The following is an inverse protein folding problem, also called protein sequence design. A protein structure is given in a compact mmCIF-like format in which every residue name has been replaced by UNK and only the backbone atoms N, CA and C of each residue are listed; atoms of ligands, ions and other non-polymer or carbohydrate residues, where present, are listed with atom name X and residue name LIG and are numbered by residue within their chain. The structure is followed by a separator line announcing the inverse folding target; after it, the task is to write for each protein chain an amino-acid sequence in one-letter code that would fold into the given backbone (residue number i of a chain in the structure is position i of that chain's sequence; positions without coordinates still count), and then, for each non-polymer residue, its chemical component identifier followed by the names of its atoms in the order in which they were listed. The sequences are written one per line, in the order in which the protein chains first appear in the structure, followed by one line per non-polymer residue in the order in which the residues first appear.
data_IF_278005080295
#
_entry.id   IF_278005080295
#
_cell.length_a   1.000
_cell.length_b   1.000
_cell.length_c   1.000
_cell.angle_alpha   90.00
_cell.angle_beta   90.00
_cell.angle_gamma   90.00
#
_symmetry.space_group_name_H-M   'P 1'
#
loop_
_entity.id
_entity.type
_entity.pdbx_description
1 polymer ?
#
# COMPACT_ATOMS: atom_id res chain seq x y z
N UNK A 1 -18.50 20.52 -11.11
CA UNK A 1 -18.23 21.74 -10.00
C UNK A 1 -17.09 21.93 -10.66
N UNK A 2 -16.31 23.36 -10.10
CA UNK A 2 -15.13 24.06 -10.59
C UNK A 2 -14.45 24.05 -9.17
N UNK A 3 -13.14 23.49 -8.87
CA UNK A 3 -12.24 23.69 -8.38
C UNK A 3 -11.36 24.35 -8.47
N UNK A 4 -10.43 25.52 -7.21
CA UNK A 4 -9.48 26.49 -7.71
C UNK A 4 -9.73 27.51 -9.18
N UNK A 5 -10.94 27.58 -9.83
CA UNK A 5 -11.21 27.84 -10.69
C UNK A 5 -10.27 27.23 -12.36
N UNK A 6 -9.81 26.11 -12.05
CA UNK A 6 -8.54 25.21 -12.91
C UNK A 6 -8.77 23.89 -13.56
N UNK A 7 -9.81 23.08 -12.11
CA UNK A 7 -9.80 21.43 -12.32
C UNK A 7 -11.74 21.75 -12.39
N UNK A 8 -11.73 21.04 -13.79
CA UNK A 8 -13.47 20.73 -13.44
C UNK A 8 -13.21 19.28 -12.84
N UNK A 9 -14.31 19.36 -11.87
CA UNK A 9 -14.83 17.89 -11.23
C UNK A 9 -15.64 17.19 -12.07
N UNK A 10 -15.55 15.90 -12.26
CA UNK A 10 -15.99 14.81 -12.87
C UNK A 10 -17.00 13.76 -11.84
N UNK A 11 -16.66 12.72 -12.20
CA UNK A 11 -17.09 11.11 -10.97
C UNK A 11 -16.49 11.46 -10.11
N UNK A 12 -16.82 10.42 -9.10
CA UNK A 12 -16.74 10.39 -8.16
C UNK A 12 -15.44 9.07 -8.08
N UNK A 13 -14.72 8.95 -7.55
CA UNK A 13 -13.43 7.43 -7.40
C UNK A 13 -13.69 6.89 -6.32
N UNK A 14 -13.43 7.51 -5.33
CA UNK A 14 -14.35 7.07 -3.59
C UNK A 14 -13.77 8.02 -2.91
N UNK A 15 -15.01 7.57 -1.64
CA UNK A 15 -15.21 8.02 -0.91
C UNK A 15 -14.71 7.44 0.70
N UNK A 16 -13.76 8.53 1.44
CA UNK A 16 -13.03 7.33 2.36
C UNK A 16 -13.95 8.20 3.71
N UNK A 17 -13.25 8.03 4.99
CA UNK A 17 -13.42 8.80 6.37
C UNK A 17 -12.45 9.99 6.50
N UNK A 18 -11.81 10.81 5.92
CA UNK A 18 -11.01 12.02 6.09
C UNK A 18 -11.76 12.91 4.61
N UNK A 19 -11.90 12.37 3.35
CA UNK A 19 -11.52 12.89 2.15
C UNK A 19 -12.58 12.36 1.13
N UNK A 20 -13.09 12.96 0.19
CA UNK A 20 -13.29 12.41 -1.17
C UNK A 20 -12.82 12.81 -2.26
N UNK A 21 -12.46 11.61 -3.63
CA UNK A 21 -11.35 11.53 -4.47
C UNK A 21 -12.59 11.72 -5.85
N UNK A 22 -12.34 12.19 -6.42
CA UNK A 22 -13.07 12.69 -7.74
C UNK A 22 -11.81 12.50 -8.72
N UNK A 23 -12.68 11.92 -10.30
CA UNK A 23 -11.60 12.29 -11.35
C UNK A 23 -12.06 13.72 -11.85
N UNK A 24 -11.12 14.43 -12.28
CA UNK A 24 -10.87 16.04 -13.04
C UNK A 24 -10.65 16.11 -13.61
N UNK A 25 -10.47 17.35 -14.29
CA UNK A 25 -10.19 17.41 -15.35
C UNK A 25 -9.45 19.19 -15.39
N UNK A 26 -8.26 18.92 -15.71
CA UNK A 26 -7.07 20.25 -15.75
C UNK A 26 -8.03 21.31 -16.86
N UNK A 27 -8.56 22.59 -16.69
CA UNK A 27 -8.93 23.23 -18.13
C UNK A 27 -7.99 23.73 -18.84
N UNK A 28 -6.76 23.92 -18.56
CA UNK A 28 -5.30 24.61 -19.50
C UNK A 28 -5.10 23.41 -20.25
N UNK A 29 -4.74 22.34 -19.60
CA UNK A 29 -3.71 21.37 -20.22
C UNK A 29 -4.87 20.69 -21.22
N UNK A 30 -5.71 20.48 -20.11
CA UNK A 30 -6.82 18.61 -21.06
C UNK A 30 -6.79 17.62 -19.97
N UNK A 31 -5.45 17.46 -18.72
CA UNK A 31 -5.27 16.21 -18.30
C UNK A 31 -6.19 16.12 -17.30
N UNK A 32 -6.47 14.55 -17.40
CA UNK A 32 -7.23 13.97 -16.77
C UNK A 32 -6.04 14.34 -15.15
N UNK A 33 -6.45 14.37 -13.72
CA UNK A 33 -6.25 14.04 -12.69
C UNK A 33 -7.39 13.65 -11.68
N UNK A 34 -6.93 13.17 -10.22
CA UNK A 34 -7.97 12.77 -9.40
C UNK A 34 -7.73 13.97 -8.08
N UNK A 35 -8.79 14.50 -7.81
CA UNK A 35 -8.95 15.59 -6.96
C UNK A 35 -9.30 15.08 -5.74
N UNK A 36 -8.49 15.13 -4.98
CA UNK A 36 -8.93 14.56 -3.29
C UNK A 36 -9.26 15.99 -2.74
N UNK A 37 -10.73 15.69 -2.18
CA UNK A 37 -10.84 16.92 -1.06
C UNK A 37 -11.25 16.45 -0.03
N UNK A 38 -10.65 17.15 1.09
CA UNK A 38 -10.83 16.55 2.43
C UNK A 38 -12.30 18.06 2.91
N UNK A 39 -13.04 16.55 3.79
CA UNK A 39 -14.03 17.13 4.60
C UNK A 39 -13.70 16.88 6.12
N UNK A 40 -13.50 16.29 6.81
CA UNK A 40 -13.28 15.35 8.04
C UNK A 40 -11.65 15.61 8.59
N UNK A 41 -10.89 16.84 8.11
CA UNK A 41 -9.47 16.84 8.60
C UNK A 41 -9.66 18.31 9.14
N UNK A 42 -8.66 18.09 10.69
CA UNK A 42 -7.94 19.76 10.99
C UNK A 42 -6.99 20.19 9.85
N UNK A 43 -7.26 21.55 10.01
CA UNK A 43 -5.84 22.29 8.94
C UNK A 43 -4.76 21.75 9.22
N UNK A 44 -4.09 21.61 10.55
CA UNK A 44 -2.52 21.01 11.06
C UNK A 44 -2.84 19.89 10.33
N UNK A 45 -3.54 18.74 10.67
CA UNK A 45 -3.74 17.40 9.74
C UNK A 45 -3.67 17.53 8.51
N UNK A 46 -4.44 18.08 7.72
CA UNK A 46 -4.36 18.69 6.39
C UNK A 46 -2.43 18.86 6.18
N UNK A 47 -2.05 19.95 6.50
CA UNK A 47 -0.68 20.71 6.48
C UNK A 47 0.10 19.53 6.29
N UNK A 48 -0.10 18.89 7.60
CA UNK A 48 1.00 17.30 6.98
C UNK A 48 1.02 16.51 6.30
N UNK A 49 -0.33 16.48 5.86
CA UNK A 49 -0.41 15.37 5.15
C UNK A 49 0.10 16.20 3.43
N UNK A 50 0.05 17.43 3.31
CA UNK A 50 0.28 18.04 1.98
C UNK A 50 1.98 18.43 2.10
N UNK A 51 2.36 18.91 2.97
CA UNK A 51 4.27 18.66 3.33
C UNK A 51 4.54 17.20 2.79
N UNK A 52 4.01 16.27 3.50
CA UNK A 52 4.53 14.39 2.93
C UNK A 52 4.61 14.52 1.51
N UNK A 53 3.39 14.81 0.83
CA UNK A 53 3.12 14.88 -0.31
C UNK A 53 3.94 15.69 -1.53
N UNK A 54 4.33 16.54 -0.96
CA UNK A 54 5.13 17.80 -1.76
C UNK A 54 6.58 16.64 -1.90
N UNK A 55 6.89 16.54 -0.85
CA UNK A 55 8.14 15.70 0.08
C UNK A 55 8.23 14.26 -1.36
N UNK A 56 7.35 14.00 -1.05
CA UNK A 56 7.42 12.62 -1.99
C UNK A 56 7.29 12.64 -3.47
N UNK A 57 6.40 14.00 -3.98
CA UNK A 57 6.44 14.54 -5.58
C UNK A 57 7.97 14.56 -6.08
N UNK A 58 9.20 15.43 -5.35
CA UNK A 58 10.49 15.40 -5.04
C UNK A 58 11.45 14.17 -5.46
N UNK A 59 10.84 13.53 -4.46
CA UNK A 59 11.31 12.65 -4.87
C UNK A 59 11.58 11.76 -6.17
N UNK A 60 10.46 11.84 -6.85
CA UNK A 60 10.15 11.58 -8.25
C UNK A 60 10.46 9.80 -8.80
N UNK A 61 10.23 9.02 -7.44
CA UNK A 61 10.02 7.68 -8.30
C UNK A 61 9.35 7.11 -8.72
N UNK A 62 9.18 6.50 -9.83
CA UNK A 62 7.95 5.69 -10.40
C UNK A 62 7.35 5.15 -10.25
N UNK A 63 7.15 4.79 -8.63
CA UNK A 63 6.70 3.63 -7.75
C UNK A 63 5.86 4.61 -6.83
N UNK A 64 5.90 5.84 -7.01
CA UNK A 64 4.40 6.49 -5.95
C UNK A 64 4.15 7.36 -6.82
N UNK A 65 3.04 7.53 -6.25
CA UNK A 65 1.79 8.34 -7.07
C UNK A 65 2.40 9.80 -6.67
N UNK A 66 2.24 10.58 -7.85
CA UNK A 66 2.62 12.17 -7.60
C UNK A 66 1.56 13.01 -7.08
N UNK A 67 1.63 13.78 -6.26
CA UNK A 67 0.95 15.16 -6.27
C UNK A 67 0.99 16.38 -6.81
N UNK A 68 0.57 16.88 -7.99
CA UNK A 68 0.83 18.50 -8.34
C UNK A 68 0.52 19.11 -7.80
N UNK A 69 -0.36 19.93 -7.21
CA UNK A 69 -0.84 20.47 -6.60
C UNK A 69 -1.44 20.28 -5.28
N UNK A 70 -1.19 20.90 -3.95
CA UNK A 70 -2.33 20.72 -2.86
C UNK A 70 -2.30 22.19 -2.26
N UNK A 71 -3.27 22.51 -1.53
CA UNK A 71 -4.05 23.89 -1.22
C UNK A 71 -4.97 24.25 -0.93
N UNK A 72 -5.45 25.14 -0.44
CA UNK A 72 -7.03 25.60 0.17
C UNK A 72 -7.64 26.59 -1.20
N UNK A 73 -8.59 25.93 -1.87
CA UNK A 73 -9.16 27.10 -2.69
C UNK A 73 -10.99 26.89 -2.26
N UNK A 74 -11.37 27.28 -3.37
CA UNK A 74 -13.36 27.77 -3.98
C UNK A 74 -13.30 26.71 -4.72
N UNK A 75 -14.65 25.75 -4.17
CA UNK A 75 -15.05 24.28 -4.87
C UNK A 75 -16.93 25.45 -5.36
N UNK A 76 -16.16 25.44 -6.75
CA UNK A 76 -17.68 26.43 -6.92
C UNK A 76 -18.72 25.44 -7.83
N UNK A 77 -20.05 25.18 -6.66
CA UNK A 77 -21.29 24.06 -7.33
C UNK A 77 -22.42 25.28 -7.96
N UNK A 78 -22.84 25.25 -9.06
CA UNK A 78 -24.08 26.20 -9.36
C UNK A 78 -24.21 27.72 -8.83
N UNK A 79 -24.55 28.37 -7.94
CA UNK A 79 -24.53 29.47 -7.40
C UNK A 79 -23.87 29.06 -5.97
N UNK A 80 -23.18 28.31 -5.42
CA UNK A 80 -22.26 27.73 -3.81
C UNK A 80 -21.56 28.23 -4.22
N UNK A 81 -20.38 29.06 -3.14
CA UNK A 81 -19.07 28.76 -3.39
C UNK A 81 -18.60 27.99 -1.84
N UNK A 82 -17.94 27.24 -1.74
CA UNK A 82 -17.12 26.51 -0.26
C UNK A 82 -15.83 26.67 -0.87
N UNK A 83 -15.39 26.80 0.47
CA UNK A 83 -13.53 26.23 0.70
C UNK A 83 -13.54 25.65 0.94
N UNK A 84 -12.38 24.71 0.38
CA UNK A 84 -12.17 23.24 0.45
C UNK A 84 -10.87 22.98 0.79
N UNK A 85 -9.83 22.39 1.46
CA UNK A 85 -8.63 21.82 1.09
C UNK A 85 -8.75 20.71 0.78
N UNK A 86 -8.07 20.68 -0.58
CA UNK A 86 -7.44 19.90 -1.83
C UNK A 86 -6.09 19.45 -1.77
N UNK A 87 -5.97 18.18 -2.65
CA UNK A 87 -4.74 18.00 -3.45
C UNK A 87 -5.13 17.31 -4.45
N UNK A 88 -3.92 17.67 -6.01
CA UNK A 88 -4.39 17.51 -7.21
C UNK A 88 -3.46 16.25 -7.30
N UNK A 89 -3.42 15.01 -7.37
CA UNK A 89 -3.03 13.42 -7.62
C UNK A 89 -3.03 13.40 -9.44
N UNK A 90 -2.22 12.44 -9.72
CA UNK A 90 -1.85 11.58 -10.93
C UNK A 90 -3.08 10.55 -10.68
N UNK A 91 -3.48 10.21 -11.91
CA UNK A 91 -5.01 9.78 -11.86
C UNK A 91 -4.57 8.03 -12.42
N UNK A 92 -5.16 7.52 -11.42
CA UNK A 92 -5.25 5.71 -11.43
C UNK A 92 -6.62 5.34 -12.77
N UNK A 93 -6.04 5.40 -13.78
CA UNK A 93 -7.19 4.85 -14.77
C UNK A 93 -8.12 3.56 -14.90
N UNK A 94 -7.06 2.19 -14.31
CA UNK A 94 -7.27 0.91 -14.30
C UNK A 94 -7.85 0.60 -12.86
N UNK A 95 -8.05 1.28 -11.76
CA UNK A 95 -8.12 1.01 -10.15
C UNK A 95 -7.09 0.73 -8.93
N UNK A 96 -7.25 0.42 -7.95
CA UNK A 96 -6.79 -0.89 -7.70
C UNK A 96 -6.14 -1.84 -7.62
N UNK A 97 -4.97 -2.11 -7.13
CA UNK A 97 -4.50 -3.76 -7.29
C UNK A 97 -5.35 -4.47 -6.48
N UNK A 98 -6.57 -3.80 -4.94
CA UNK A 98 -7.35 -4.85 -5.01
C UNK A 98 -8.47 -5.01 -5.61
N UNK A 99 -8.97 -3.84 -6.18
CA UNK A 99 -9.68 -3.76 -7.17
C UNK A 99 -9.78 -5.01 -8.77
N UNK A 100 -8.04 -5.46 -9.01
CA UNK A 100 -7.53 -6.51 -9.87
C UNK A 100 -7.66 -7.58 -8.70
N UNK A 101 -7.18 -7.71 -8.04
CA UNK A 101 -7.06 -9.17 -7.26
C UNK A 101 -8.94 -9.68 -6.67
N UNK A 102 -9.31 -8.87 -6.53
CA UNK A 102 -11.11 -9.25 -6.32
C UNK A 102 -11.64 -9.74 -7.95
N UNK A 103 -11.21 -9.72 -8.75
CA UNK A 103 -12.10 -9.85 -10.16
C UNK A 103 -11.03 -10.81 -10.41
N UNK A 104 -9.71 -11.51 -10.30
CA UNK A 104 -9.38 -12.70 -10.51
C UNK A 104 -10.31 -13.76 -9.69
N UNK A 105 -10.50 -14.99 -10.69
CA UNK A 105 -10.79 -16.19 -10.21
C UNK A 105 -9.86 -16.98 -9.30
N UNK A 106 -8.54 -16.60 -9.74
CA UNK A 106 -7.71 -17.93 -8.95
C UNK A 106 -6.64 -16.84 -8.81
N UNK A 107 -6.05 -15.50 -8.34
CA UNK A 107 -4.87 -14.81 -8.17
C UNK A 107 -4.29 -14.64 -9.80
N UNK A 108 -3.20 -13.58 -9.16
CA UNK A 108 -2.34 -13.59 -10.21
C UNK A 108 -1.22 -15.21 -9.70
N UNK A 109 -0.31 -14.92 -11.03
CA UNK A 109 0.58 -16.04 -11.32
C UNK A 109 1.90 -15.92 -10.38
N UNK A 110 2.50 -16.54 -9.82
CA UNK A 110 3.62 -16.55 -8.78
C UNK A 110 4.74 -15.38 -9.39
N UNK A 111 4.87 -15.50 -10.29
CA UNK A 111 5.93 -14.71 -11.28
C UNK A 111 5.32 -13.36 -11.08
N UNK A 112 4.21 -13.13 -11.66
CA UNK A 112 3.27 -11.89 -11.31
C UNK A 112 3.39 -11.19 -9.90
N UNK A 113 3.08 -11.54 -9.52
CA UNK A 113 2.98 -11.67 -7.60
C UNK A 113 4.50 -10.84 -7.29
N UNK A 114 5.70 -11.57 -7.91
CA UNK A 114 6.36 -11.30 -7.35
C UNK A 114 7.05 -9.87 -8.24
N UNK A 115 6.82 -9.92 -9.82
CA UNK A 115 6.98 -8.53 -10.59
C UNK A 115 6.33 -7.04 -9.92
N UNK A 116 5.06 -7.71 -8.93
CA UNK A 116 4.07 -6.53 -8.53
C UNK A 116 4.69 -6.38 -7.09
N UNK A 117 5.13 -7.17 -6.50
CA UNK A 117 5.80 -7.07 -4.96
C UNK A 117 7.16 -6.04 -5.29
N UNK A 118 7.85 -6.43 -6.06
CA UNK A 118 9.28 -5.52 -6.80
C UNK A 118 9.09 -4.42 -6.81
N UNK A 119 7.94 -3.93 -7.78
CA UNK A 119 7.42 -2.55 -7.86
C UNK A 119 6.95 -1.88 -6.25
N UNK A 120 5.98 -2.33 -5.78
CA UNK A 120 5.84 -1.74 -4.40
C UNK A 120 7.02 -1.75 -3.78
N UNK A 121 7.81 -3.11 -3.55
CA UNK A 121 9.06 -2.73 -2.34
C UNK A 121 10.14 -1.54 -2.91
N UNK A 122 9.67 -0.95 -4.07
CA UNK A 122 10.92 -0.02 -4.28
C UNK A 122 10.19 1.42 -4.34
N UNK A 123 8.82 1.45 -4.22
CA UNK A 123 7.90 2.78 -3.59
C UNK A 123 8.56 2.87 -2.56
N UNK A 124 8.24 1.46 -1.83
CA UNK A 124 8.33 1.88 -0.27
C UNK A 124 10.21 2.33 0.38
N UNK A 125 10.77 1.37 -0.84
CA UNK A 125 12.73 1.77 -0.27
C UNK A 125 12.52 3.20 -0.53
N UNK A 126 12.07 3.94 -1.31
CA UNK A 126 12.33 5.13 -1.90
C UNK A 126 11.68 6.45 -0.82
N UNK A 127 10.57 5.93 -0.44
CA UNK A 127 10.09 6.07 0.73
C UNK A 127 11.19 6.65 2.41
N UNK A 128 11.53 4.89 2.49
CA UNK A 128 12.84 4.50 3.40
C UNK A 128 13.40 5.73 3.41
N UNK A 129 14.28 5.71 2.04
CA UNK A 129 15.44 6.57 2.08
C UNK A 129 15.47 7.68 2.18
N UNK A 130 14.12 8.24 2.43
CA UNK A 130 14.13 9.86 2.52
C UNK A 130 13.25 9.92 4.06
N UNK A 131 13.22 8.98 4.41
CA UNK A 131 12.83 8.99 5.95
C UNK A 131 11.32 9.10 6.36
N UNK A 132 10.97 8.77 5.41
CA UNK A 132 8.78 8.45 5.02
C UNK A 132 8.69 7.25 5.46
N UNK A 133 7.99 6.75 6.47
CA UNK A 133 7.22 5.24 6.42
C UNK A 133 6.09 5.93 6.11
N UNK A 134 4.78 4.62 5.70
CA UNK A 134 3.52 4.97 4.77
C UNK A 134 2.72 4.70 5.76
N UNK A 135 3.02 3.54 6.87
CA UNK A 135 1.97 3.12 7.81
C UNK A 135 0.37 2.12 7.39
N UNK A 136 0.27 2.68 6.43
CA UNK A 136 -0.96 2.23 5.41
C UNK A 136 -0.90 1.47 4.34
N UNK A 137 0.03 0.25 4.16
CA UNK A 137 0.36 -0.36 2.96
C UNK A 137 -0.39 -1.21 2.74
N UNK A 138 -1.19 -1.40 1.62
CA UNK A 138 -2.42 -2.64 1.45
C UNK A 138 -2.67 -2.55 0.21
N UNK A 139 -3.57 -3.31 -0.78
CA UNK A 139 -4.15 -3.43 -2.27
C UNK A 139 -4.76 -2.46 -2.20
N UNK A 140 -5.66 -1.71 -1.14
CA UNK A 140 -6.30 -0.76 -1.57
C UNK A 140 -4.87 0.93 -1.98
N UNK A 141 -4.39 0.85 -1.17
CA UNK A 141 -3.29 1.56 -1.58
C UNK A 141 -2.57 1.79 -2.79
N UNK A 142 -2.09 0.63 -3.48
CA UNK A 142 -1.57 0.39 -5.08
C UNK A 142 -2.68 0.85 -6.11
N UNK A 143 -2.05 1.57 -6.94
CA UNK A 143 -3.09 2.09 -7.69
C UNK A 143 -2.50 1.71 -9.53
N UNK A 144 -2.87 0.95 -10.17
CA UNK A 144 -2.51 1.03 -11.59
C UNK A 144 -2.95 2.47 -12.71
N UNK A 145 -1.47 2.64 -12.77
CA UNK A 145 -1.90 3.97 -13.79
C UNK A 145 -1.10 4.03 -15.37
N UNK A 146 -1.66 4.68 -16.09
CA UNK A 146 -1.37 4.62 -17.53
C UNK A 146 -1.60 3.21 -18.67
N UNK A 147 -1.02 3.69 -19.47
CA UNK A 147 -1.48 2.34 -20.49
C UNK A 147 -0.67 1.18 -20.31
N UNK A 148 0.34 1.20 -19.65
CA UNK A 148 1.25 0.25 -19.15
C UNK A 148 1.03 -0.37 -17.86
N UNK A 149 0.05 0.32 -17.06
CA UNK A 149 -0.44 -0.37 -15.77
C UNK A 149 0.91 -0.28 -14.42
N UNK A 150 1.73 0.93 -14.65
CA UNK A 150 2.39 1.59 -13.56
C UNK A 150 1.72 1.00 -12.49
N UNK A 151 2.71 0.14 -11.67
CA UNK A 151 2.20 -0.13 -10.25
C UNK A 151 2.84 1.19 -9.12
N UNK A 152 1.73 2.18 -8.45
CA UNK A 152 2.12 3.47 -8.01
C UNK A 152 1.31 3.20 -6.41
N UNK A 153 2.43 3.12 -5.37
CA UNK A 153 1.82 3.83 -3.75
C UNK A 153 1.23 4.57 -3.78
N UNK A 154 0.08 4.69 -3.21
CA UNK A 154 -0.43 5.89 -2.89
C UNK A 154 -1.63 6.38 -1.71
N UNK A 155 -1.74 7.29 -1.11
CA UNK A 155 -2.48 7.47 0.03
C UNK A 155 -1.65 7.81 1.40
N UNK A 156 -1.05 8.82 1.07
CA UNK A 156 0.10 8.99 2.08
C UNK A 156 -0.96 10.09 3.30
N UNK A 157 -2.09 9.62 3.92
CA UNK A 157 -2.70 10.47 4.75
C UNK A 157 -2.16 9.99 6.48
N UNK A 158 -1.72 8.66 6.17
CA UNK A 158 -1.05 7.99 7.93
C UNK A 158 0.65 8.19 7.83
N UNK A 159 1.38 8.75 6.26
CA UNK A 159 2.33 8.93 6.27
C UNK A 159 3.01 9.87 7.28
N UNK A 160 4.36 9.56 7.57
CA UNK A 160 5.46 10.75 8.84
C UNK A 160 6.36 10.37 8.51
N UNK A 161 7.51 11.42 9.07
CA UNK A 161 8.44 11.28 8.98
C UNK A 161 9.44 10.04 10.17
N UNK A 162 9.99 9.37 9.58
CA UNK A 162 10.52 8.43 11.05
C UNK A 162 12.07 9.03 11.15
N UNK A 163 12.78 10.22 10.70
CA UNK A 163 13.98 10.01 10.61
C UNK A 163 13.75 11.16 11.67
N UNK A 164 15.12 11.95 12.54
CA UNK A 164 14.76 13.43 12.81
C UNK A 164 16.27 14.25 11.37
N UNK A 165 16.40 15.13 12.35
CA UNK A 165 17.33 16.36 11.17
C UNK A 165 18.48 15.78 11.71
N UNK A 166 18.54 14.95 12.41
CA UNK A 166 20.26 14.08 11.94
C UNK A 166 20.36 13.45 11.94
N UNK A 167 19.22 12.78 10.98
CA UNK A 167 18.96 11.37 10.21
C UNK A 167 18.80 10.23 11.07
N UNK A 168 18.41 10.52 12.46
CA UNK A 168 18.72 9.37 13.01
C UNK A 168 17.09 8.97 13.62
N UNK A 169 17.03 7.74 13.83
CA UNK A 169 15.83 7.03 14.02
C UNK A 169 15.01 7.57 14.75
N UNK A 170 13.38 8.09 14.73
CA UNK A 170 12.47 8.04 16.03
C UNK A 170 11.74 7.48 15.89
N UNK A 171 11.41 6.93 17.64
CA UNK A 171 10.27 6.28 17.95
C UNK A 171 8.90 6.99 17.16
N UNK A 172 8.03 5.99 17.10
CA UNK A 172 6.79 6.71 16.66
C UNK A 172 5.61 6.16 17.28
N UNK A 173 4.31 6.64 17.54
CA UNK A 173 3.39 6.06 18.62
C UNK A 173 2.13 6.67 17.94
N UNK A 174 1.12 6.00 18.77
CA UNK A 174 -0.24 6.20 18.02
C UNK A 174 -0.82 5.09 16.95
N UNK A 175 -1.48 4.31 17.04
CA UNK A 175 -2.09 3.12 16.30
C UNK A 175 -3.05 3.82 14.71
N UNK A 176 -2.07 3.28 14.04
CA UNK A 176 -2.74 4.06 12.53
C UNK A 176 -2.53 2.45 11.73
N UNK A 177 -3.56 2.70 10.39
CA UNK A 177 -3.65 1.66 9.69
C UNK A 177 -4.42 0.79 9.35
N UNK A 178 -4.84 -0.05 8.65
CA UNK A 178 -5.68 -1.20 8.33
C UNK A 178 -5.15 -2.26 9.36
N UNK A 179 -6.27 -2.96 10.03
CA UNK A 179 -5.53 -3.80 11.09
C UNK A 179 -5.28 -5.29 10.44
N UNK A 180 -5.77 -5.50 9.40
CA UNK A 180 -5.25 -7.23 9.03
C UNK A 180 -3.87 -6.75 8.12
N UNK A 181 -3.31 -5.88 8.21
CA UNK A 181 -2.06 -5.46 7.40
C UNK A 181 -1.13 -4.80 8.64
N UNK A 182 -1.43 -4.42 9.56
CA UNK A 182 -1.15 -3.89 10.77
C UNK A 182 -0.42 -4.85 12.01
N UNK A 183 0.78 -4.04 12.33
CA UNK A 183 1.67 -4.90 13.09
C UNK A 183 1.50 -4.99 14.34
N UNK A 184 2.11 -6.02 15.54
CA UNK A 184 1.18 -5.97 16.64
C UNK A 184 1.57 -5.17 17.83
N UNK A 185 2.86 -4.72 17.26
CA UNK A 185 3.07 -3.48 17.98
C UNK A 185 2.40 -1.98 18.28
N UNK A 186 1.71 -1.76 17.09
CA UNK A 186 0.16 -1.01 17.22
C UNK A 186 -0.61 -1.04 17.53
N UNK A 187 -1.03 -2.71 18.38
CA UNK A 187 -1.74 -2.59 19.00
C UNK A 187 -1.76 -3.15 20.42
N UNK A 188 -0.45 -2.36 21.23
CA UNK A 188 -0.15 -2.96 22.07
C UNK A 188 0.29 -1.02 22.74
N UNK A 189 -0.02 -0.13 22.45
CA UNK A 189 -0.14 1.42 22.76
C UNK A 189 1.36 1.41 22.87
N UNK A 190 2.28 1.06 22.61
CA UNK A 190 3.89 1.34 22.84
C UNK A 190 4.39 2.30 21.74
N UNK A 191 5.33 2.79 21.57
CA UNK A 191 6.31 3.19 20.65
C UNK A 191 7.26 1.83 19.78
N UNK A 192 6.94 2.34 18.38
CA UNK A 192 7.27 1.98 17.20
C UNK A 192 8.38 2.66 16.29
N UNK A 193 9.15 1.31 15.57
CA UNK A 193 9.82 2.01 14.61
C UNK A 193 8.69 1.99 13.44
N UNK A 194 8.91 3.05 12.35
CA UNK A 194 8.00 3.61 11.48
C UNK A 194 8.33 2.27 9.99
N UNK A 195 9.56 2.26 9.93
CA UNK A 195 10.51 1.30 8.75
C UNK A 195 10.03 -0.04 9.14
N UNK A 196 9.94 -0.45 10.19
CA UNK A 196 9.71 -2.04 11.21
C UNK A 196 8.07 -2.08 10.34
N UNK A 197 7.44 -1.48 10.71
CA UNK A 197 5.99 -1.95 10.41
C UNK A 197 5.36 -1.78 9.11
N UNK A 198 6.07 -1.01 8.32
CA UNK A 198 6.06 -1.02 6.98
C UNK A 198 6.24 -2.42 6.26
N UNK A 199 7.52 -2.92 7.01
CA UNK A 199 8.19 -4.15 6.64
C UNK A 199 6.63 -5.32 6.83
N UNK A 200 6.29 -4.97 7.91
CA UNK A 200 5.05 -6.26 8.57
C UNK A 200 4.04 -5.85 7.31
N UNK A 201 3.31 -5.05 7.12
CA UNK A 201 2.76 -4.58 6.04
C UNK A 201 2.92 -5.22 4.80
N UNK A 202 4.38 -5.10 4.20
CA UNK A 202 5.01 -5.57 3.32
C UNK A 202 4.44 -7.21 3.22
N UNK A 203 4.77 -7.77 4.56
CA UNK A 203 4.83 -8.93 4.26
C UNK A 203 3.35 -9.67 4.19
N UNK A 204 2.09 -9.04 5.06
CA UNK A 204 0.75 -9.42 4.82
C UNK A 204 0.14 -8.99 3.81
N UNK A 205 0.54 -8.13 2.86
CA UNK A 205 0.38 -7.72 1.64
C UNK A 205 1.02 -8.66 0.48
N UNK A 206 2.06 -8.93 0.98
CA UNK A 206 2.41 -10.39 -0.22
C UNK A 206 1.79 -11.91 -0.11
N UNK A 207 1.46 -11.97 1.30
CA UNK A 207 0.43 -13.05 1.18
C UNK A 207 -0.68 -13.41 0.57
N UNK A 208 -1.36 -12.15 0.56
CA UNK A 208 -2.70 -11.12 0.42
C UNK A 208 -2.86 -11.50 -1.71
N UNK A 209 -1.68 -10.72 -2.17
CA UNK A 209 -1.07 -11.02 -3.60
C UNK A 209 -1.14 -12.23 -3.89
N UNK A 210 -0.22 -13.36 -3.43
CA UNK A 210 0.01 -14.74 -3.31
C UNK A 210 -0.98 -15.54 -3.59
N UNK A 211 -2.43 -15.16 -2.41
CA UNK A 211 -3.88 -16.39 -1.73
C UNK A 211 -4.74 -15.40 -2.23
N UNK A 212 -5.04 -14.41 -1.91
CA UNK A 212 -6.43 -13.43 -2.39
C UNK A 212 -6.73 -13.77 -0.82
N UNK A 213 -6.14 -14.80 -0.24
CA UNK A 213 -6.45 -14.13 1.56
C UNK A 213 -5.82 -13.82 2.72
N UNK A 214 -6.11 -13.52 4.02
CA UNK A 214 -5.27 -12.80 4.88
C UNK A 214 -4.28 -14.03 5.53
N UNK A 215 -2.98 -13.96 5.86
CA UNK A 215 -2.53 -15.17 6.71
C UNK A 215 -2.47 -14.94 7.97
N UNK A 216 -3.61 -13.80 8.77
CA UNK A 216 -3.79 -13.86 9.87
C UNK A 216 -5.52 -12.32 10.39
N UNK A 217 -6.18 -12.51 11.09
CA UNK A 217 -7.30 -11.61 10.55
C UNK A 217 -6.75 -10.66 11.21
N UNK A 218 -6.08 -10.41 12.06
CA UNK A 218 -5.14 -9.43 12.93
C UNK A 218 -3.91 -9.93 13.42
N UNK A 219 -3.02 -8.71 13.72
CA UNK A 219 -1.59 -9.33 14.58
C UNK A 219 -2.04 -8.99 16.04
N UNK A 220 -2.96 -8.63 16.45
CA UNK A 220 -3.60 -8.72 17.76
C UNK A 220 -3.61 -10.36 18.07
N UNK A 221 -2.86 -10.62 19.63
CA UNK A 221 -2.77 -11.76 20.12
C UNK A 221 -4.11 -11.84 20.95
N UNK A 222 -4.56 -13.35 20.51
CA UNK A 222 -5.89 -13.91 21.02
C UNK A 222 -5.30 -15.26 21.54
N UNK A 223 -5.82 -15.07 22.93
CA UNK A 223 -5.14 -16.27 23.89
C UNK A 223 -5.63 -17.34 23.74
N UNK A 224 -7.23 -16.97 23.60
CA UNK A 224 -8.87 -18.20 23.34
C UNK A 224 -9.26 -17.79 22.62
N UNK A 225 -9.81 -18.68 21.46
CA UNK A 225 -10.89 -18.43 20.81
C UNK A 225 -11.29 -20.25 20.20
N UNK A 226 -12.62 -20.08 19.87
CA UNK A 226 -12.85 -21.54 18.88
C UNK A 226 -12.60 -21.41 17.58
N UNK A 227 -11.99 -20.38 17.15
CA UNK A 227 -12.29 -19.78 15.64
C UNK A 227 -10.40 -19.88 15.35
N UNK A 228 -10.34 -21.05 14.94
CA UNK A 228 -8.89 -21.25 14.68
C UNK A 228 -8.38 -20.14 13.53
N UNK A 229 -8.98 -19.12 12.94
CA UNK A 229 -8.27 -18.29 12.35
C UNK A 229 -7.89 -17.13 13.21
N UNK A 230 -8.14 -17.41 14.19
CA UNK A 230 -8.37 -15.67 15.04
C UNK A 230 -6.85 -15.98 15.83
N UNK A 231 -6.15 -17.91 15.79
CA UNK A 231 -5.60 -17.83 17.02
C UNK A 231 -3.74 -17.83 16.23
N UNK A 232 -4.10 -17.77 14.86
CA UNK A 232 -3.21 -17.69 13.77
C UNK A 232 -1.53 -16.86 13.84
N UNK A 233 -1.92 -15.96 14.49
CA UNK A 233 -0.69 -14.84 14.47
C UNK A 233 -0.04 -15.23 16.07
N UNK A 234 -0.41 -15.74 17.13
CA UNK A 234 -0.47 -16.00 18.01
C UNK A 234 0.68 -17.43 17.83
N UNK A 235 0.45 -18.59 17.17
CA UNK A 235 1.06 -19.10 16.27
C UNK A 235 2.79 -18.99 15.95
N UNK A 236 2.61 -17.71 15.13
CA UNK A 236 4.11 -17.12 14.53
C UNK A 236 4.05 -16.47 15.96
N UNK A 237 3.70 -15.67 16.90
CA UNK A 237 4.84 -14.92 17.93
C UNK A 237 5.45 -16.71 18.17
N UNK A 238 4.68 -17.27 18.72
CA UNK A 238 5.37 -18.92 19.60
C UNK A 238 6.22 -19.58 18.42
N UNK A 239 6.58 -19.01 17.14
CA UNK A 239 7.27 -20.26 16.38
C UNK A 239 6.81 -21.63 15.71
N UNK A 240 6.03 -21.62 16.25
CA UNK A 240 5.13 -22.97 16.09
C UNK A 240 4.41 -22.89 14.43
N UNK A 241 5.43 -22.88 13.40
CA UNK A 241 5.42 -22.53 12.00
C UNK A 241 4.72 -23.57 11.19
N UNK A 242 4.84 -24.92 11.68
CA UNK A 242 4.23 -25.98 10.84
C UNK A 242 2.86 -26.44 11.71
N UNK A 243 2.40 -25.88 13.08
CA UNK A 243 0.96 -26.03 13.32
C UNK A 243 0.16 -24.46 12.39
N UNK A 244 0.97 -23.04 12.67
CA UNK A 244 -0.18 -22.50 11.71
C UNK A 244 0.00 -22.85 10.13
N UNK A 245 1.21 -22.98 9.19
CA UNK A 245 0.59 -23.49 7.88
C UNK A 245 -0.36 -24.74 7.73
N UNK A 246 -0.61 -25.81 8.48
CA UNK A 246 -1.82 -26.72 8.60
C UNK A 246 -2.85 -26.08 8.93
N UNK A 247 -3.03 -25.45 9.59
CA UNK A 247 -4.36 -24.98 9.67
C UNK A 247 -4.68 -23.73 8.76
N UNK A 248 -3.57 -23.29 8.51
CA UNK A 248 -4.12 -21.93 7.26
C UNK A 248 -4.36 -22.52 5.82
N UNK A 249 -3.44 -23.42 5.62
CA UNK A 249 -3.85 -24.33 4.29
C UNK A 249 -5.33 -25.48 4.53
N UNK A 250 -5.69 -25.55 5.19
CA UNK A 250 -7.06 -26.29 5.78
C UNK A 250 -7.76 -25.58 5.43
N UNK A 251 -7.96 -24.48 6.01
CA UNK A 251 -9.37 -22.88 6.74
C UNK A 251 -9.21 -21.98 5.44
N UNK A 252 -7.91 -22.33 5.01
CA UNK A 252 -8.23 -21.27 3.22
C UNK A 252 -8.18 -21.73 2.07
N UNK A 253 -8.01 -23.92 2.20
CA UNK A 253 -8.09 -24.05 0.89
C UNK A 253 -7.18 -23.62 -0.04
N UNK A 254 -5.67 -23.67 0.80
CA UNK A 254 -4.61 -22.97 -0.14
C UNK A 254 -4.00 -24.47 -0.71
N UNK A 255 -3.66 -24.22 -2.11
CA UNK A 255 -2.78 -25.59 -2.79
C UNK A 255 -1.44 -24.89 -1.92
N UNK A 256 -0.19 -26.16 -2.00
CA UNK A 256 1.09 -25.58 -1.91
C UNK A 256 1.76 -24.52 -2.71
N UNK A 257 1.98 -23.58 -0.95
CA UNK A 257 2.82 -22.49 -1.46
C UNK A 257 4.35 -22.94 -1.90
N UNK A 258 5.11 -22.53 -2.20
CA UNK A 258 7.22 -22.29 -2.36
C UNK A 258 7.26 -22.08 -1.25
N UNK A 259 8.35 -23.27 -0.82
CA UNK A 259 9.03 -23.17 0.64
C UNK A 259 9.54 -21.42 1.19
N UNK A 260 10.66 -21.43 0.05
CA UNK A 260 11.30 -20.02 0.22
C UNK A 260 10.32 -18.73 0.28
N UNK A 261 8.81 -18.69 -0.38
CA UNK A 261 7.89 -17.62 -0.21
C UNK A 261 7.16 -17.95 1.33
N UNK A 262 7.50 -19.13 1.51
CA UNK A 262 6.90 -19.68 3.41
C UNK A 262 7.96 -19.01 3.91
N UNK A 263 8.86 -19.12 3.96
CA UNK A 263 10.13 -18.72 4.76
C UNK A 263 10.76 -16.95 5.01
N UNK A 264 10.33 -15.76 3.68
CA UNK A 264 10.28 -14.79 3.64
C UNK A 264 9.02 -14.34 4.20
N UNK A 265 7.70 -14.47 3.78
CA UNK A 265 6.53 -14.35 4.70
C UNK A 265 6.84 -14.36 5.79
N UNK A 266 7.22 -15.29 6.78
CA UNK A 266 7.48 -15.66 8.01
C UNK A 266 8.73 -14.67 8.85
N UNK A 267 9.81 -14.64 7.91
CA UNK A 267 10.38 -13.21 8.33
C UNK A 267 9.88 -11.86 8.46
N UNK A 268 8.98 -11.65 7.90
CA UNK A 268 8.51 -10.17 7.23
C UNK A 268 7.46 -9.93 8.48
N UNK A 269 7.04 -10.92 8.95
CA UNK A 269 5.58 -10.79 9.87
C UNK A 269 6.24 -11.27 11.58
N UNK A 270 7.22 -10.79 11.55
CA UNK A 270 8.25 -11.51 12.67
C UNK A 270 7.27 -10.49 14.20
N UNK A 271 7.04 -11.36 14.89
CA UNK A 271 6.36 -10.96 15.96
C UNK A 271 7.56 -10.08 16.70
N UNK A 272 8.58 -9.77 16.99
CA UNK A 272 9.48 -8.79 17.32
C UNK A 272 10.42 -8.43 16.04
N UNK A 273 10.10 -6.76 16.17
CA UNK A 273 10.70 -5.75 14.81
C UNK A 273 11.78 -6.31 14.57
N UNK A 274 12.74 -6.63 15.18
CA UNK A 274 13.98 -6.90 14.96
C UNK A 274 14.69 -8.00 14.48
N UNK A 275 13.24 -8.76 14.15
CA UNK A 275 13.88 -10.07 13.87
C UNK A 275 13.11 -9.98 11.90
N UNK A 276 12.47 -8.89 11.46
CA UNK A 276 11.93 -8.30 10.52
C UNK A 276 13.78 -7.94 9.57
N UNK A 277 12.85 -8.27 8.30
CA UNK A 277 14.43 -8.47 7.59
C UNK A 277 14.03 -6.63 7.16
N UNK A 278 15.54 -6.09 6.81
CA UNK A 278 15.94 -4.44 5.96
C UNK A 278 15.03 -4.52 4.66
N UNK A 279 14.92 -3.66 3.74
CA UNK A 279 14.19 -3.83 2.46
C UNK A 279 15.60 -4.72 1.44
N UNK A 280 16.58 -4.25 1.94
CA UNK A 280 17.66 -4.96 1.10
C UNK A 280 17.77 -6.78 1.24
N UNK A 281 17.43 -6.99 2.77
CA UNK A 281 17.65 -8.18 2.86
C UNK A 281 16.19 -9.23 1.86
N UNK A 282 15.62 -8.33 1.46
CA UNK A 282 13.48 -8.73 1.23
C UNK A 282 14.60 -8.61 -0.53
N UNK A 283 14.92 -7.86 -1.24
CA UNK A 283 15.77 -7.89 -2.23
C UNK A 283 16.48 -9.11 -2.70
N UNK A 284 17.41 -9.79 -1.86
CA UNK A 284 18.47 -10.26 -1.71
C UNK A 284 17.53 -12.04 -1.56
N UNK A 285 16.66 -11.87 -0.49
CA UNK A 285 15.70 -13.42 -0.53
C UNK A 285 15.72 -13.82 -2.00
N UNK A 286 16.08 -15.29 -1.55
CA UNK A 286 15.94 -16.17 -2.75
C UNK A 286 14.77 -16.12 -3.42
N UNK A 287 13.58 -16.12 -2.67
CA UNK A 287 12.17 -16.08 -3.35
C UNK A 287 11.92 -15.20 -4.61
N UNK A 288 12.94 -14.16 -4.72
CA UNK A 288 12.95 -12.31 -5.74
C UNK A 288 13.80 -12.60 -6.86
N UNK A 289 14.88 -13.29 -6.46
CA UNK A 289 15.99 -13.43 -7.48
C UNK A 289 16.12 -13.45 -8.80
N UNK A 290 14.75 -13.88 -9.29
CA UNK A 290 14.30 -14.27 -10.15
C UNK A 290 14.29 -12.90 -11.26
N UNK A 291 13.71 -12.33 -10.48
CA UNK A 291 12.60 -11.28 -10.62
C UNK A 291 14.18 -9.44 -10.24
N UNK A 292 14.54 -9.35 -9.33
CA UNK A 292 15.79 -8.65 -9.26
C UNK A 292 17.18 -9.15 -10.02
N UNK A 293 16.63 -10.11 -10.82
CA UNK A 293 18.28 -10.28 -11.81
C UNK A 293 17.70 -10.35 -13.41
N UNK A 294 16.38 -9.78 -13.36
CA UNK A 294 15.60 -9.55 -14.59
C UNK A 294 16.21 -8.90 -15.36
N UNK A 295 16.64 -9.00 -16.66
CA UNK A 295 16.28 -8.40 -18.06
C UNK A 295 15.49 -6.96 -17.99
N UNK A 296 15.25 -5.77 -18.64
CA UNK A 296 14.27 -4.87 -18.81
C UNK A 296 13.31 -5.58 -20.04
N UNK A 297 14.09 -6.79 -20.63
CA UNK A 297 13.13 -7.30 -21.64
C UNK A 297 12.16 -8.18 -21.00
N UNK A 298 12.74 -9.01 -20.01
CA UNK A 298 12.02 -9.62 -18.83
C UNK A 298 11.17 -9.60 -17.91
N UNK A 299 11.34 -7.98 -17.57
CA UNK A 299 10.48 -7.11 -16.61
C UNK A 299 9.11 -6.53 -17.53
N UNK A 300 9.56 -6.75 -18.72
CA UNK A 300 8.59 -5.79 -19.84
C UNK A 300 7.83 -7.12 -19.98
N UNK A 301 8.18 -8.39 -20.41
CA UNK A 301 6.85 -9.46 -20.20
C UNK A 301 6.82 -9.64 -19.31
N UNK A 302 7.05 -9.59 -17.98
CA UNK A 302 6.03 -9.79 -17.03
C UNK A 302 5.04 -8.87 -16.43
N UNK A 303 5.74 -7.66 -17.14
CA UNK A 303 4.69 -6.66 -17.04
C UNK A 303 3.13 -6.96 -18.48
N UNK A 304 3.74 -7.47 -19.15
CA UNK A 304 2.46 -7.36 -19.83
C UNK A 304 1.58 -8.80 -19.93
N UNK A 305 2.52 -9.91 -19.51
CA UNK A 305 1.69 -11.02 -18.65
C UNK A 305 0.78 -10.10 -17.40
N UNK A 306 0.78 -9.61 -16.65
CA UNK A 306 0.26 -9.00 -15.44
C UNK A 306 -1.18 -8.01 -16.66
N UNK A 307 -0.76 -7.71 -17.43
CA UNK A 307 -2.11 -6.35 -18.04
C UNK A 307 -2.81 -7.71 -18.66
N UNK A 308 -2.17 -8.95 -19.03
CA UNK A 308 -3.16 -9.62 -19.63
C UNK A 308 -3.78 -10.61 -18.88
N UNK A 309 -3.47 -11.00 -17.36
CA UNK A 309 -4.00 -11.68 -16.48
C UNK A 309 -5.30 -10.94 -15.91
N UNK A 310 -4.70 -9.12 -15.83
CA UNK A 310 -6.10 -8.51 -15.59
C UNK A 310 -7.02 -7.77 -16.32
N UNK A 311 -6.74 -7.92 -17.69
CA UNK A 311 -7.48 -7.88 -18.80
C UNK A 311 -9.04 -9.03 -19.13
N UNK A 312 -7.71 -10.39 -18.93
CA UNK A 312 -8.90 -11.83 -19.04
C UNK A 312 -10.02 -11.77 -18.32
N UNK A 313 -10.15 -10.62 -17.60
CA UNK A 313 -11.21 -10.73 -15.79
C UNK A 313 -12.24 -9.46 -16.69
N UNK A 314 -11.85 -8.92 -17.26
CA UNK A 314 -13.07 -8.12 -18.43
C UNK A 314 -13.96 -8.67 -19.21
N UNK A 315 -13.63 -9.68 -19.74
CA UNK A 315 -14.88 -10.57 -20.92
C UNK A 315 -15.34 -11.70 -20.00
#
# INVERSE_FOLDING_TARGET
MILNNKYIIKDLISSGGTAVVFKCVDKETGQVRAAKIFEKISFNGFQQEAEIMQKISEINSPSLMKCYESGISVLTHKKSNCQKMYAILEFGNHGSLFDALIKTENGFSEDVCKYIFLKILNGVEDLHKNGICHRDIKSENIILVGDNYEIKLCDFGYSTRFLDDNNQKKKLNGSKGTACYAAPELFEDKEYEGDKIDIFSLGALLFVLMTKKFGFIKAKIINISSDPKKILYKLIKNKQYDKYWKILEKECQLNSLPENFKKLFLKMVAYNPEERPTIDQIKNDEWLQDVISATPEQLNYLRNKMISEIKALNQ
#
